data_IF_461243753562
#
_entry.id   IF_461243753562
#
_cell.length_a   1.000
_cell.length_b   1.000
_cell.length_c   1.000
_cell.angle_alpha   90.00
_cell.angle_beta   90.00
_cell.angle_gamma   90.00
#
_symmetry.space_group_name_H-M   'P 1'
#
loop_
_entity.id
_entity.type
_entity.pdbx_description
1 polymer ?
#
# COMPACT_ATOMS: atom_id res chain seq x y z
N UNK A 1 -9.88 7.75 4.01
CA UNK A 1 -10.12 9.63 3.67
C UNK A 1 -9.30 10.18 4.63
N UNK A 2 -8.40 10.99 4.38
CA UNK A 2 -8.09 11.93 5.13
C UNK A 2 -8.34 13.47 4.56
N UNK A 3 -7.54 14.50 5.85
CA UNK A 3 -7.99 15.66 5.01
C UNK A 3 -6.34 16.38 5.92
N UNK A 4 -5.91 16.80 4.72
CA UNK A 4 -4.36 17.74 4.78
C UNK A 4 -4.33 19.25 5.14
N UNK A 5 -4.32 19.66 5.81
CA UNK A 5 -4.12 21.20 6.04
C UNK A 5 -2.70 21.23 5.99
N UNK A 6 -2.55 21.78 4.82
CA UNK A 6 -1.24 22.12 4.31
C UNK A 6 -0.72 21.18 3.15
N UNK A 7 0.84 21.97 2.55
CA UNK A 7 0.72 21.15 1.62
C UNK A 7 1.81 19.69 2.21
N UNK A 8 2.51 19.80 3.46
CA UNK A 8 3.60 18.99 3.63
C UNK A 8 2.82 17.68 4.33
N UNK A 9 1.48 17.49 4.37
CA UNK A 9 1.40 16.14 5.34
C UNK A 9 0.72 15.19 4.42
N UNK A 10 1.53 13.79 4.12
CA UNK A 10 0.54 12.97 3.51
C UNK A 10 -1.05 12.80 4.08
N UNK A 11 -1.76 12.84 3.10
CA UNK A 11 -3.33 12.63 3.33
C UNK A 11 -3.57 11.02 3.67
N UNK A 12 -2.46 9.96 3.47
CA UNK A 12 -2.79 9.17 3.46
C UNK A 12 -2.18 7.88 3.70
N UNK A 13 -2.47 7.10 5.32
CA UNK A 13 -1.79 6.42 6.53
C UNK A 13 -2.10 4.86 6.07
N UNK A 14 -0.79 4.62 6.20
CA UNK A 14 -1.03 3.03 6.10
C UNK A 14 -0.99 1.93 7.19
N UNK A 15 -1.54 1.14 7.39
CA UNK A 15 -1.89 0.37 9.01
C UNK A 15 -1.82 -1.43 8.74
N UNK A 16 -1.02 -2.15 9.44
CA UNK A 16 -0.99 -3.46 9.47
C UNK A 16 -1.83 -3.68 10.45
N UNK A 17 -2.96 -4.30 10.17
CA UNK A 17 -4.45 -5.49 11.36
C UNK A 17 -3.23 -6.72 11.63
N UNK A 18 -2.38 -6.89 12.57
CA UNK A 18 -1.80 -7.95 13.06
C UNK A 18 -3.19 -8.94 13.78
N UNK A 19 -4.53 -8.44 13.79
CA UNK A 19 -5.57 -9.12 14.41
C UNK A 19 -6.52 -9.52 13.57
N UNK A 20 -7.43 -10.17 14.40
CA UNK A 20 -8.63 -10.32 13.35
C UNK A 20 -9.99 -9.22 13.63
N UNK A 21 -8.98 -8.01 14.28
CA UNK A 21 -9.97 -7.13 14.09
C UNK A 21 -10.89 -6.78 12.65
N UNK A 22 -11.94 -6.30 12.90
CA UNK A 22 -13.25 -5.90 11.94
C UNK A 22 -12.96 -4.32 11.76
N UNK A 23 -12.42 -4.21 10.30
CA UNK A 23 -12.22 -2.70 9.69
C UNK A 23 -13.19 -2.28 9.11
N UNK A 24 -13.68 -1.03 9.63
CA UNK A 24 -15.07 -0.43 8.80
C UNK A 24 -14.50 0.45 7.10
N UNK A 25 -15.48 0.41 6.77
CA UNK A 25 -15.51 0.68 4.74
C UNK A 25 -14.85 2.07 5.02
N UNK A 26 -14.58 2.45 5.87
CA UNK A 26 -14.00 3.93 6.02
C UNK A 26 -12.26 3.78 5.13
N UNK A 27 -11.75 2.48 5.61
CA UNK A 27 -10.53 1.83 4.96
C UNK A 27 -10.53 1.41 4.00
N UNK A 28 -9.67 1.85 3.32
CA UNK A 28 -9.35 0.41 2.06
C UNK A 28 -8.24 -0.75 2.73
N UNK A 29 -9.23 -1.37 2.52
CA UNK A 29 -9.13 -2.97 2.61
C UNK A 29 -7.65 -3.55 1.86
N UNK A 30 -6.90 -3.57 2.35
CA UNK A 30 -5.67 -4.45 1.25
C UNK A 30 -5.69 -5.72 1.67
N UNK A 31 -5.96 -6.88 0.89
CA UNK A 31 -5.66 -8.08 1.14
C UNK A 31 -4.69 -8.94 0.28
N UNK A 32 -3.49 -9.50 0.78
CA UNK A 32 -2.58 -9.88 -0.15
C UNK A 32 -3.15 -11.08 -0.86
N UNK A 33 -2.49 -11.41 -2.61
CA UNK A 33 -2.97 -12.45 -3.36
C UNK A 33 -2.61 -13.57 -2.73
N UNK A 34 -2.67 -14.71 -3.16
CA UNK A 34 -2.14 -15.90 -2.15
C UNK A 34 -0.62 -16.26 -2.74
N UNK A 35 -0.26 -15.50 -3.67
CA UNK A 35 1.30 -15.76 -3.76
C UNK A 35 2.13 -14.68 -2.63
N UNK A 36 1.67 -13.41 -2.39
CA UNK A 36 2.15 -12.38 -1.42
C UNK A 36 1.81 -12.98 -0.22
N UNK A 37 0.69 -13.86 -0.04
CA UNK A 37 0.19 -15.03 1.37
C UNK A 37 1.15 -15.79 1.82
N UNK A 38 1.56 -16.20 0.87
CA UNK A 38 2.45 -17.48 1.27
C UNK A 38 3.73 -16.54 1.88
N UNK A 39 4.53 -15.84 0.92
CA UNK A 39 5.63 -14.94 1.24
C UNK A 39 5.83 -13.91 2.49
N UNK A 40 4.26 -13.73 2.95
CA UNK A 40 4.04 -12.97 3.90
C UNK A 40 4.08 -14.04 5.59
N UNK A 41 3.70 -14.98 5.59
CA UNK A 41 3.38 -16.15 5.72
C UNK A 41 4.75 -16.69 6.70
N UNK A 42 5.62 -16.87 5.57
CA UNK A 42 6.97 -17.54 5.74
C UNK A 42 8.20 -16.65 6.66
N UNK A 43 8.03 -15.91 7.04
CA UNK A 43 8.95 -14.56 8.38
C UNK A 43 7.89 -13.55 8.70
N UNK A 44 7.53 -13.35 9.81
CA UNK A 44 6.68 -12.66 10.88
C UNK A 44 7.81 -11.22 10.64
N UNK A 45 8.92 -10.76 9.69
CA UNK A 45 9.40 -9.26 10.00
C UNK A 45 8.72 -9.11 8.47
N UNK A 46 8.84 -9.88 7.38
CA UNK A 46 8.06 -9.43 5.97
C UNK A 46 6.95 -8.30 6.04
N UNK A 47 5.98 -8.39 6.85
CA UNK A 47 4.45 -7.37 6.62
C UNK A 47 5.01 -6.58 7.17
N UNK A 48 5.90 -5.88 8.40
CA UNK A 48 6.38 -4.94 8.86
C UNK A 48 7.17 -4.55 7.73
N UNK A 49 8.22 -5.39 7.07
CA UNK A 49 8.98 -4.69 5.88
C UNK A 49 8.07 -4.13 4.91
N UNK A 50 7.20 -4.61 4.13
CA UNK A 50 6.34 -4.15 3.19
C UNK A 50 5.50 -3.23 3.34
N UNK A 51 4.92 -2.96 4.64
CA UNK A 51 4.58 -1.38 5.78
C UNK A 51 5.64 -0.47 5.24
N UNK A 52 6.52 -0.59 5.84
CA UNK A 52 7.68 0.64 5.31
C UNK A 52 7.62 0.75 4.02
N UNK A 53 7.86 0.07 3.13
CA UNK A 53 7.56 0.16 1.32
C UNK A 53 6.21 0.79 1.17
N UNK A 54 5.64 0.89 2.04
CA UNK A 54 4.29 1.40 1.71
C UNK A 54 4.01 2.98 1.74
N UNK A 55 4.88 2.87 3.40
CA UNK A 55 4.55 4.26 3.91
C UNK A 55 5.74 5.24 3.41
N UNK A 56 6.20 4.65 2.38
CA UNK A 56 7.47 5.48 1.74
C UNK A 56 6.90 5.98 0.46
N UNK A 57 5.45 5.53 0.40
CA UNK A 57 4.83 6.35 -0.65
C UNK A 57 4.61 7.84 -0.43
N UNK A 58 4.96 8.81 -2.03
CA UNK A 58 4.90 10.11 -1.20
C UNK A 58 3.84 10.80 -1.28
N UNK A 59 3.46 11.60 -0.75
CA UNK A 59 2.14 12.70 -0.70
C UNK A 59 2.09 13.60 -2.19
N UNK A 60 2.64 13.80 -2.71
CA UNK A 60 2.41 13.77 -4.01
C UNK A 60 2.26 13.10 -5.37
N UNK A 61 2.24 11.77 -4.99
CA UNK A 61 1.61 10.23 -5.95
C UNK A 61 0.47 10.35 -5.60
N UNK A 62 0.52 10.23 -4.05
CA UNK A 62 -1.07 10.29 -3.40
C UNK A 62 -2.20 11.14 -3.62
N UNK A 63 -2.21 12.60 -3.80
CA UNK A 63 -2.14 13.63 -4.38
C UNK A 63 -2.45 13.58 -5.84
N UNK A 64 -1.76 13.25 -6.66
CA UNK A 64 -1.76 13.31 -8.40
C UNK A 64 -3.05 11.88 -8.44
N UNK A 65 -3.00 10.88 -7.84
CA UNK A 65 -4.15 9.56 -8.63
C UNK A 65 -4.85 9.74 -7.38
N UNK A 66 -5.21 10.55 -6.54
CA UNK A 66 -6.03 10.22 -5.90
C UNK A 66 -7.04 11.45 -5.99
N UNK A 67 -8.57 11.40 -5.98
CA UNK A 67 -9.59 11.91 -6.25
C UNK A 67 -9.64 13.28 -4.88
N UNK A 68 -9.83 14.53 -5.20
CA UNK A 68 -10.01 15.75 -4.14
C UNK A 68 -11.45 16.39 -4.28
N UNK A 69 -12.18 15.86 -3.33
CA UNK A 69 -13.63 16.17 -2.84
C UNK A 69 -13.22 17.55 -2.05
N UNK A 70 -14.60 18.65 -2.21
CA UNK A 70 -14.58 19.93 -1.92
C UNK A 70 -14.20 19.99 -0.67
N UNK A 71 -13.40 20.61 0.18
CA UNK A 71 -12.79 21.36 1.50
C UNK A 71 -11.89 20.47 1.76
N UNK A 72 -11.44 20.21 1.20
CA UNK A 72 -9.57 19.13 1.44
C UNK A 72 -9.84 17.91 1.74
N UNK A 73 -10.74 17.52 1.46
CA UNK A 73 -10.53 15.84 1.42
C UNK A 73 -9.93 15.04 0.36
N UNK A 74 -9.31 14.59 0.95
CA UNK A 74 -8.62 13.28 -0.42
C UNK A 74 -8.73 11.96 -0.25
N UNK A 75 -9.44 11.26 -1.13
CA UNK A 75 -9.78 9.89 -1.33
C UNK A 75 -8.96 9.37 -2.05
N UNK A 76 -9.02 8.28 -1.93
CA UNK A 76 -7.68 7.41 -2.70
C UNK A 76 -8.77 6.04 -2.92
N UNK A 77 -9.33 5.41 -3.95
CA UNK A 77 -9.97 4.28 -4.27
C UNK A 77 -9.36 2.98 -5.23
N UNK A 78 -9.20 1.72 -5.11
CA UNK A 78 -8.89 1.09 -5.44
C UNK A 78 -8.13 0.89 -7.16
N UNK A 79 -8.65 1.83 -7.80
CA UNK A 79 -8.09 1.67 -9.13
C UNK A 79 -7.27 2.50 -9.10
N UNK A 80 -7.32 3.73 -8.06
CA UNK A 80 -6.28 4.42 -7.90
C UNK A 80 -5.20 4.20 -7.33
N UNK A 81 -4.92 3.27 -6.15
CA UNK A 81 -4.27 2.92 -5.57
C UNK A 81 -3.23 1.84 -6.30
N UNK A 82 -3.84 1.17 -7.41
CA UNK A 82 -3.10 0.32 -8.96
C UNK A 82 -2.33 0.84 -9.17
N UNK A 83 -2.06 2.64 -9.38
CA UNK A 83 -1.51 3.20 -10.30
C UNK A 83 0.10 3.91 -9.41
N UNK A 84 -0.50 3.46 -7.73
CA UNK A 84 0.66 4.56 -7.30
C UNK A 84 2.03 3.02 -6.90
N UNK A 85 3.07 3.93 -7.46
CA UNK A 85 4.59 3.00 -7.79
C UNK A 85 5.10 3.00 -6.10
N UNK A 86 5.36 1.79 -6.04
CA UNK A 86 6.19 1.92 -4.92
C UNK A 86 7.70 2.03 -4.86
N UNK A 87 8.15 3.21 -3.92
CA UNK A 87 9.42 3.36 -4.47
C UNK A 87 10.73 2.56 -3.79
N UNK A 88 10.26 1.59 -3.10
CA UNK A 88 11.05 0.52 -2.66
C UNK A 88 10.38 -0.59 -2.40
N UNK A 89 11.11 -1.84 -3.23
CA UNK A 89 10.76 -2.68 -2.49
C UNK A 89 11.38 -3.70 -2.04
N UNK A 90 10.99 -5.03 -0.75
CA UNK A 90 11.73 -5.29 0.00
C UNK A 90 12.29 -6.43 -0.79
N UNK A 91 13.66 -6.69 -0.65
CA UNK A 91 14.32 -7.93 -1.59
C UNK A 91 13.66 -9.70 -2.03
N UNK A 92 13.17 -9.66 -0.60
CA UNK A 92 12.59 -10.76 -1.08
C UNK A 92 11.67 -10.92 -1.54
N UNK A 93 10.93 -9.79 -2.34
CA UNK A 93 9.93 -9.94 -3.40
C UNK A 93 9.89 -9.53 -4.41
N UNK A 94 11.47 -9.21 -4.45
CA UNK A 94 12.01 -8.68 -5.82
C UNK A 94 12.72 -9.94 -6.37
N UNK A 95 13.29 -10.74 -5.82
CA UNK A 95 13.93 -12.16 -6.11
C UNK A 95 12.88 -13.27 -6.59
N UNK A 96 11.86 -13.34 -6.08
CA UNK A 96 10.23 -14.25 -6.03
C UNK A 96 9.72 -13.89 -7.34
N UNK A 97 9.91 -12.28 -7.65
CA UNK A 97 8.96 -11.93 -8.83
C UNK A 97 9.62 -11.87 -10.27
N UNK A 98 11.37 -12.03 -10.24
CA UNK A 98 12.15 -12.61 -10.94
C UNK A 98 11.79 -13.93 -11.09
N UNK A 99 11.52 -14.66 -10.57
CA UNK A 99 11.83 -16.37 -10.44
C UNK A 99 10.44 -16.65 -11.19
N UNK A 100 9.41 -15.76 -10.76
CA UNK A 100 8.33 -16.20 -11.75
C UNK A 100 8.04 -15.82 -12.88
N UNK A 101 8.44 -14.41 -13.33
CA UNK A 101 8.89 -14.49 -14.54
C UNK A 101 10.24 -14.85 -15.57
N UNK A 102 11.02 -15.75 -15.17
CA UNK A 102 11.75 -16.34 -15.58
C UNK A 102 11.08 -18.17 -16.13
N UNK A 103 10.21 -18.39 -14.95
CA UNK A 103 9.24 -20.19 -15.35
C UNK A 103 8.29 -19.44 -16.30
N UNK A 104 8.09 -18.25 -16.86
CA UNK A 104 7.06 -18.03 -17.74
C UNK A 104 7.64 -17.62 -19.72
N UNK A 105 8.63 -17.60 -19.35
CA UNK A 105 9.89 -17.97 -20.83
C UNK A 105 10.00 -19.58 -21.14
#
# INVERSE_FOLDING_TARGET
MGRSEGADRCPLHFYLNLSRAVVSNVFLNLYPKPFLGKLLEENNDRPGELLKSLQAITCTQVVEEGRSYGGGLHKLEPREMGNVSLQSLPEWLVVEAEEQLALIR
#
